data_IF_925054402353
#
_entry.id   IF_925054402353
#
_cell.length_a   1.000
_cell.length_b   1.000
_cell.length_c   1.000
_cell.angle_alpha   90.00
_cell.angle_beta   90.00
_cell.angle_gamma   90.00
#
_symmetry.space_group_name_H-M   'P 1'
#
loop_
_entity.id
_entity.type
_entity.pdbx_description
1 polymer ?
#
# COMPACT_ATOMS: atom_id res chain seq x y z
N UNK A 1 -31.23 -34.38 0.69
CA UNK A 1 -30.63 -33.50 0.77
C UNK A 1 -29.23 -33.30 -0.08
N UNK A 2 -28.87 -34.40 -0.98
CA UNK A 2 -28.04 -34.00 -1.65
C UNK A 2 -28.31 -33.47 -3.11
N UNK A 3 -30.39 -33.42 -3.77
CA UNK A 3 -30.29 -32.91 -4.73
C UNK A 3 -31.06 -31.27 -4.16
N UNK A 4 -30.92 -30.77 -2.96
CA UNK A 4 -30.78 -29.33 -2.87
C UNK A 4 -29.18 -28.52 -2.86
N UNK A 5 -28.29 -29.12 -2.69
CA UNK A 5 -27.00 -28.57 -2.48
C UNK A 5 -26.32 -28.29 -3.85
N UNK A 6 -26.97 -29.75 -5.03
CA UNK A 6 -26.62 -29.22 -6.10
C UNK A 6 -27.79 -28.17 -6.83
N UNK A 7 -28.62 -27.97 -7.04
CA UNK A 7 -29.57 -26.64 -7.04
C UNK A 7 -28.71 -25.41 -6.72
N UNK A 8 -28.69 -25.45 -5.53
CA UNK A 8 -28.01 -23.73 -5.29
C UNK A 8 -26.73 -23.92 -5.67
N UNK A 9 -25.75 -24.95 -5.91
CA UNK A 9 -24.94 -24.47 -6.67
C UNK A 9 -24.56 -24.03 -8.18
N UNK A 10 -25.78 -24.73 -8.96
CA UNK A 10 -26.35 -24.54 -10.46
C UNK A 10 -26.80 -23.14 -10.12
N UNK A 11 -27.53 -22.64 -9.41
CA UNK A 11 -27.81 -21.01 -9.32
C UNK A 11 -26.78 -20.10 -9.26
N UNK A 12 -26.05 -20.63 -8.57
CA UNK A 12 -24.62 -19.69 -8.77
C UNK A 12 -23.70 -19.61 -9.37
N UNK A 13 -23.74 -20.92 -10.50
CA UNK A 13 -22.86 -21.15 -11.45
C UNK A 13 -23.52 -20.34 -12.71
N UNK A 14 -24.61 -19.94 -12.76
CA UNK A 14 -25.35 -19.27 -13.71
C UNK A 14 -25.37 -17.81 -13.49
N UNK A 15 -25.44 -17.60 -12.67
CA UNK A 15 -25.58 -16.12 -12.02
C UNK A 15 -24.31 -15.70 -12.01
N UNK A 16 -23.13 -16.64 -11.93
CA UNK A 16 -21.75 -15.95 -11.74
C UNK A 16 -21.26 -16.18 -13.31
N UNK A 17 -21.93 -16.43 -14.38
CA UNK A 17 -21.76 -16.61 -15.82
C UNK A 17 -22.32 -15.64 -16.69
N UNK A 18 -23.97 -14.85 -15.85
CA UNK A 18 -23.76 -13.85 -15.89
C UNK A 18 -23.02 -12.36 -16.09
N UNK A 19 -22.18 -12.46 -14.67
CA UNK A 19 -21.59 -11.65 -14.31
C UNK A 19 -20.41 -11.23 -14.73
N UNK A 20 -19.70 -12.87 -15.52
CA UNK A 20 -18.94 -12.45 -15.53
C UNK A 20 -18.38 -11.68 -17.24
N UNK A 21 -19.31 -11.06 -17.95
CA UNK A 21 -19.56 -10.70 -18.84
C UNK A 21 -20.17 -9.26 -18.92
N UNK A 22 -18.80 -8.02 -18.86
CA UNK A 22 -19.61 -6.16 -18.27
C UNK A 22 -20.78 -6.29 -17.23
N UNK A 23 -20.61 -5.08 -16.79
CA UNK A 23 -21.39 -4.19 -16.03
C UNK A 23 -22.69 -4.13 -16.76
N UNK A 24 -23.41 -5.08 -17.00
CA UNK A 24 -24.84 -4.79 -16.89
C UNK A 24 -25.64 -4.80 -15.79
N UNK A 25 -26.12 -4.41 -15.05
CA UNK A 25 -27.45 -4.10 -14.72
C UNK A 25 -28.80 -4.97 -15.03
N UNK A 26 -28.43 -6.45 -14.81
CA UNK A 26 -29.46 -7.56 -15.18
C UNK A 26 -30.55 -6.68 -14.99
N UNK A 27 -31.29 -6.43 -15.43
CA UNK A 27 -32.82 -6.08 -15.12
C UNK A 27 -33.48 -7.20 -13.93
N UNK A 28 -34.81 -6.77 -12.86
CA UNK A 28 -34.77 -8.24 -12.23
C UNK A 28 -35.89 -9.04 -13.26
N UNK A 29 -36.27 -8.56 -14.49
CA UNK A 29 -37.29 -9.64 -15.68
C UNK A 29 -36.08 -10.49 -15.93
N UNK A 30 -34.62 -10.41 -15.96
CA UNK A 30 -34.04 -10.92 -16.80
C UNK A 30 -33.56 -12.18 -15.47
N UNK A 31 -32.71 -11.70 -14.36
CA UNK A 31 -32.93 -12.39 -13.16
C UNK A 31 -33.98 -13.52 -13.31
N UNK A 32 -35.39 -13.14 -13.21
CA UNK A 32 -36.58 -14.01 -12.89
C UNK A 32 -37.08 -14.91 -13.87
N UNK A 33 -36.55 -14.67 -15.54
CA UNK A 33 -36.07 -15.83 -16.52
C UNK A 33 -35.42 -16.87 -16.12
N UNK A 34 -34.18 -16.57 -15.77
CA UNK A 34 -33.09 -17.70 -15.34
C UNK A 34 -33.49 -18.45 -13.93
N UNK A 35 -33.79 -17.85 -13.09
CA UNK A 35 -33.96 -18.25 -11.39
C UNK A 35 -35.60 -18.68 -11.41
N UNK A 36 -36.55 -18.03 -12.19
CA UNK A 36 -38.00 -18.12 -11.42
C UNK A 36 -38.60 -19.78 -11.31
N UNK A 37 -39.36 -19.97 -11.49
CA UNK A 37 -40.18 -21.53 -10.83
C UNK A 37 -39.76 -22.70 -11.60
N UNK A 38 -38.55 -22.53 -12.30
CA UNK A 38 -37.83 -23.90 -12.67
C UNK A 38 -36.85 -24.44 -11.56
N UNK A 39 -36.26 -23.25 -10.51
CA UNK A 39 -35.68 -24.12 -9.44
C UNK A 39 -36.57 -24.09 -8.14
N UNK A 40 -37.83 -23.72 -8.07
CA UNK A 40 -38.70 -24.35 -6.79
C UNK A 40 -38.16 -23.54 -5.95
N UNK A 41 -37.95 -22.59 -5.95
CA UNK A 41 -37.58 -21.34 -4.56
C UNK A 41 -38.78 -20.85 -4.94
N UNK A 42 -39.47 -20.35 -3.39
CA UNK A 42 -40.54 -19.08 -3.09
C UNK A 42 -39.70 -17.92 -3.29
N UNK A 43 -40.33 -16.98 -3.23
CA UNK A 43 -39.92 -15.59 -3.30
C UNK A 43 -38.59 -15.23 -2.23
N UNK A 44 -39.03 -15.55 -1.10
CA UNK A 44 -38.43 -15.80 0.06
C UNK A 44 -37.08 -16.36 0.04
N UNK A 45 -37.13 -16.92 -0.37
CA UNK A 45 -36.18 -18.58 -0.62
C UNK A 45 -35.33 -17.72 -1.25
N UNK A 46 -35.89 -17.35 -2.58
CA UNK A 46 -34.97 -16.60 -3.84
C UNK A 46 -34.19 -15.00 -3.24
N UNK A 47 -35.11 -14.23 -2.75
CA UNK A 47 -34.03 -12.86 -1.69
C UNK A 47 -32.84 -13.64 -0.99
N UNK A 48 -32.99 -14.35 0.09
CA UNK A 48 -32.20 -14.65 0.68
C UNK A 48 -30.82 -15.41 0.05
N UNK A 49 -31.08 -16.25 -0.80
CA UNK A 49 -30.32 -17.00 -1.43
C UNK A 49 -29.64 -15.69 -2.44
N UNK A 50 -30.15 -14.73 -3.15
CA UNK A 50 -29.70 -13.43 -3.69
C UNK A 50 -28.45 -13.09 -2.52
N UNK A 51 -29.14 -11.99 -1.76
CA UNK A 51 -28.78 -11.63 -0.49
C UNK A 51 -27.40 -12.36 -0.19
N UNK A 52 -27.47 -13.44 0.05
CA UNK A 52 -26.06 -14.22 0.49
C UNK A 52 -25.34 -14.22 -0.47
N UNK A 53 -25.53 -14.50 -1.71
CA UNK A 53 -24.48 -14.61 -2.93
C UNK A 53 -23.82 -13.15 -3.58
N UNK A 54 -25.13 -12.02 -3.26
CA UNK A 54 -23.67 -10.54 -2.97
C UNK A 54 -22.97 -10.37 -1.78
N UNK A 55 -24.03 -11.09 -0.82
CA UNK A 55 -22.92 -10.56 0.56
C UNK A 55 -21.37 -11.62 0.47
N UNK A 56 -21.50 -12.42 0.02
CA UNK A 56 -20.22 -13.17 -0.44
C UNK A 56 -19.27 -12.94 -1.75
N UNK A 57 -19.96 -12.64 -2.59
CA UNK A 57 -19.34 -11.64 -3.91
C UNK A 57 -17.99 -10.46 -3.38
N UNK A 58 -19.00 -9.64 -2.14
CA UNK A 58 -18.14 -8.11 -1.14
C UNK A 58 -17.31 -8.81 -1.01
N UNK A 59 -17.82 -9.70 0.01
CA UNK A 59 -16.27 -10.68 1.02
C UNK A 59 -15.86 -10.69 0.19
N UNK A 60 -15.68 -11.61 -1.30
CA UNK A 60 -14.46 -11.72 -1.67
C UNK A 60 -13.56 -10.66 -2.49
N UNK A 61 -14.47 -9.29 -3.23
CA UNK A 61 -13.74 -8.42 -3.45
C UNK A 61 -12.85 -7.78 -2.55
N UNK A 62 -13.64 -8.04 -1.35
CA UNK A 62 -13.49 -6.98 -0.33
C UNK A 62 -11.85 -7.63 0.23
N UNK A 63 -11.52 -8.81 -0.06
CA UNK A 63 -10.17 -9.79 0.55
C UNK A 63 -9.48 -9.29 -0.34
N UNK A 64 -9.63 -9.18 -1.67
CA UNK A 64 -8.78 -9.20 -2.70
C UNK A 64 -8.44 -7.74 -2.42
N UNK A 65 -9.33 -6.57 -2.58
CA UNK A 65 -8.50 -5.25 -1.81
C UNK A 65 -7.80 -4.96 -1.18
N UNK A 66 -8.18 -6.11 0.06
CA UNK A 66 -6.89 -5.66 1.49
C UNK A 66 -5.79 -6.27 1.26
N UNK A 67 -6.12 -8.03 0.37
CA UNK A 67 -4.38 -8.22 -0.59
C UNK A 67 -4.03 -7.63 -1.16
N UNK A 68 -4.17 -6.50 -1.59
CA UNK A 68 -3.69 -5.64 -2.60
C UNK A 68 -3.22 -4.27 -2.18
N UNK A 69 -4.15 -3.72 -0.89
CA UNK A 69 -3.60 -2.70 0.18
C UNK A 69 -2.46 -3.28 1.01
N UNK A 70 -2.04 -4.89 1.13
CA UNK A 70 -1.02 -5.03 2.01
C UNK A 70 -0.07 -5.39 0.81
N UNK A 71 -0.27 -5.44 -0.30
CA UNK A 71 1.39 -5.58 -1.16
C UNK A 71 1.72 -4.46 -1.51
N UNK A 72 1.08 -3.25 -1.47
CA UNK A 72 1.57 -1.97 -2.08
C UNK A 72 1.71 -1.49 -0.81
N UNK A 73 1.22 -1.21 0.97
CA UNK A 73 2.18 -1.29 1.86
C UNK A 73 3.31 -1.70 2.29
N UNK A 74 3.50 -3.29 2.00
CA UNK A 74 5.09 -3.83 1.53
C UNK A 74 5.98 -3.24 0.82
N UNK A 75 5.57 -3.28 -0.66
CA UNK A 75 6.39 -2.39 -1.72
C UNK A 75 7.02 -0.86 -1.04
N UNK A 76 5.97 -0.23 -0.35
CA UNK A 76 6.14 1.11 0.14
C UNK A 76 7.13 0.90 1.39
N UNK A 77 7.56 -0.20 1.94
CA UNK A 77 8.23 0.03 2.72
C UNK A 77 10.16 -0.03 2.33
N UNK A 78 10.05 -0.64 1.29
CA UNK A 78 10.73 -0.91 0.66
C UNK A 78 11.90 -2.08 1.22
N UNK A 79 12.91 -2.15 0.43
CA UNK A 79 13.77 -3.84 0.58
C UNK A 79 14.66 -3.32 2.24
N UNK A 80 14.75 -4.02 2.94
CA UNK A 80 15.94 -4.05 3.86
C UNK A 80 17.63 -4.21 3.27
N UNK A 81 18.12 -3.36 3.49
CA UNK A 81 19.44 -3.51 3.95
C UNK A 81 20.43 -3.80 4.87
N UNK A 82 19.72 -3.87 6.20
CA UNK A 82 20.08 -4.19 7.31
C UNK A 82 20.45 -3.04 8.24
N UNK A 83 20.68 -3.37 9.13
CA UNK A 83 20.97 -2.46 10.60
C UNK A 83 22.13 -1.53 9.81
N UNK A 84 21.82 0.47 10.33
CA UNK A 84 23.24 0.96 9.98
C UNK A 84 23.42 2.03 11.55
N UNK A 85 24.73 2.12 11.41
CA UNK A 85 25.00 2.93 12.25
C UNK A 85 24.82 4.86 12.01
N UNK A 86 23.69 5.22 12.70
CA UNK A 86 22.87 6.41 12.21
C UNK A 86 23.80 7.71 13.26
N UNK A 87 24.45 8.64 12.46
CA UNK A 87 24.76 10.48 13.26
C UNK A 87 23.92 11.02 12.81
N UNK A 88 23.78 12.39 13.35
CA UNK A 88 23.29 13.59 12.87
C UNK A 88 24.34 15.00 12.89
N UNK A 89 24.21 15.18 11.77
CA UNK A 89 24.91 16.79 11.87
C UNK A 89 23.84 17.68 11.55
N UNK A 90 23.94 19.03 11.43
CA UNK A 90 23.68 20.37 11.22
C UNK A 90 24.46 21.28 10.18
N UNK A 91 23.72 21.48 9.45
CA UNK A 91 24.53 22.66 8.32
C UNK A 91 24.25 24.04 8.82
N UNK A 92 24.31 24.86 10.05
CA UNK A 92 23.95 25.56 10.55
C UNK A 92 25.34 26.29 10.33
N UNK A 93 26.48 25.46 10.80
CA UNK A 93 27.67 26.25 10.55
C UNK A 93 28.58 26.18 9.44
N UNK A 94 28.14 25.55 8.14
CA UNK A 94 28.75 25.19 7.15
C UNK A 94 28.26 26.55 6.45
N UNK A 95 28.95 27.61 5.79
CA UNK A 95 28.83 28.49 4.98
C UNK A 95 28.68 28.20 3.43
N UNK A 96 29.40 27.14 3.08
CA UNK A 96 29.18 26.07 2.06
C UNK A 96 27.62 25.74 1.46
N UNK A 97 26.99 25.42 2.39
CA UNK A 97 25.98 24.50 2.62
C UNK A 97 25.41 23.34 1.06
N UNK A 98 26.35 22.95 0.46
CA UNK A 98 26.41 22.30 -0.24
C UNK A 98 26.72 20.83 -0.13
N UNK A 99 25.70 19.99 -0.30
CA UNK A 99 26.43 18.57 -0.45
C UNK A 99 27.64 18.10 -1.88
N UNK A 100 28.33 16.89 -1.22
CA UNK A 100 28.95 16.18 -2.46
C UNK A 100 28.04 16.12 -3.54
N UNK A 101 26.78 15.66 -3.40
CA UNK A 101 25.84 16.01 -4.99
C UNK A 101 25.63 17.15 -5.77
N UNK A 102 26.25 18.31 -4.80
CA UNK A 102 25.73 19.75 -5.61
C UNK A 102 24.27 20.03 -5.36
N UNK A 103 24.01 18.82 -4.49
CA UNK A 103 22.67 20.18 -3.77
C UNK A 103 22.85 21.06 -2.27
N UNK A 104 21.78 21.62 -1.91
CA UNK A 104 21.36 21.98 -0.59
C UNK A 104 20.93 21.01 -0.28
N UNK A 105 21.42 20.74 1.52
CA UNK A 105 21.17 19.60 2.49
C UNK A 105 19.43 20.36 2.50
N UNK A 106 18.44 19.45 2.97
CA UNK A 106 17.21 19.72 3.03
C UNK A 106 16.94 18.63 4.64
N UNK A 107 17.03 19.37 5.91
CA UNK A 107 16.17 18.02 6.54
C UNK A 107 14.79 17.45 6.46
N UNK A 108 14.95 16.41 6.77
CA UNK A 108 13.65 15.07 6.39
C UNK A 108 13.83 14.65 5.22
N UNK A 109 14.58 15.52 4.34
CA UNK A 109 15.33 14.71 2.99
C UNK A 109 16.84 13.85 2.85
N UNK A 110 18.10 14.81 3.27
CA UNK A 110 19.18 14.61 3.07
C UNK A 110 19.91 13.57 4.03
N UNK A 111 20.95 12.59 3.24
CA UNK A 111 21.36 12.05 4.48
C UNK A 111 23.23 11.75 3.50
N UNK A 112 24.27 11.71 4.22
CA UNK A 112 25.54 11.29 4.18
C UNK A 112 25.33 10.15 4.34
N UNK A 113 26.20 9.00 3.23
CA UNK A 113 26.47 7.86 3.22
C UNK A 113 27.53 7.79 2.63
N UNK A 114 27.89 6.05 2.88
CA UNK A 114 28.86 5.74 2.19
C UNK A 114 28.67 5.20 0.05
N UNK A 115 28.97 5.84 -0.29
CA UNK A 115 28.30 6.07 -1.67
C UNK A 115 28.63 4.27 -2.26
N UNK A 116 29.63 3.45 -2.15
CA UNK A 116 30.01 1.92 -2.71
C UNK A 116 28.81 1.27 -1.54
N UNK A 117 28.25 1.67 -0.60
CA UNK A 117 26.82 0.60 0.10
C UNK A 117 25.52 1.25 -0.31
N UNK A 118 25.56 2.56 -0.51
CA UNK A 118 24.43 3.25 -0.52
C UNK A 118 24.58 4.43 -1.81
N UNK A 119 24.76 4.20 -3.01
CA UNK A 119 24.99 4.86 -3.86
C UNK A 119 24.18 6.19 -4.02
N UNK A 120 24.67 7.55 -4.32
CA UNK A 120 23.77 8.78 -4.61
C UNK A 120 22.52 8.35 -5.78
N UNK A 121 21.43 9.26 -4.69
CA UNK A 121 20.14 9.30 -5.02
C UNK A 121 19.64 8.21 -5.01
N UNK A 122 20.34 7.26 -4.32
CA UNK A 122 19.43 5.66 -3.31
C UNK A 122 17.99 6.60 -2.64
N UNK A 123 17.28 6.05 -2.33
CA UNK A 123 16.45 6.71 -1.17
C UNK A 123 15.83 5.61 -0.18
N UNK A 124 15.70 6.01 0.63
CA UNK A 124 15.72 5.18 2.17
C UNK A 124 14.76 5.45 2.95
N UNK A 125 14.51 4.81 3.81
CA UNK A 125 13.44 4.85 4.88
C UNK A 125 14.32 4.52 5.89
N UNK A 126 13.82 4.93 6.93
CA UNK A 126 15.00 4.70 8.47
C UNK A 126 13.80 4.17 9.45
N UNK A 127 13.98 2.90 10.19
CA UNK A 127 13.40 2.17 10.97
C UNK A 127 12.15 2.46 10.41
N UNK A 128 11.27 2.87 11.39
CA UNK A 128 9.58 2.37 11.20
C UNK A 128 9.42 4.55 10.79
N UNK A 129 9.99 4.66 10.32
CA UNK A 129 9.82 6.27 10.26
C UNK A 129 8.87 6.22 8.60
N UNK A 130 7.99 7.07 7.81
CA UNK A 130 7.32 6.73 6.94
C UNK A 130 8.14 8.48 6.11
N UNK A 131 9.42 9.28 6.70
CA UNK A 131 9.62 9.93 6.07
C UNK A 131 10.67 9.18 5.10
N UNK A 132 10.99 9.57 3.56
CA UNK A 132 12.04 9.02 2.41
C UNK A 132 13.31 9.88 2.88
N UNK A 133 14.26 9.85 3.05
CA UNK A 133 15.64 10.30 2.87
C UNK A 133 16.16 10.10 1.43
N UNK A 134 16.94 10.87 1.08
CA UNK A 134 18.04 10.29 -0.20
C UNK A 134 18.84 10.75 -0.10
N UNK A 135 20.42 9.68 0.09
CA UNK A 135 21.87 9.92 -0.40
C UNK A 135 21.89 11.08 -1.40
N UNK A 136 22.62 11.98 -0.90
CA UNK A 136 22.68 13.37 -1.52
C UNK A 136 24.25 13.76 -0.98
N UNK A 137 24.89 13.21 0.43
CA UNK A 137 25.96 13.59 0.37
C UNK A 137 27.22 12.44 1.14
N UNK A 138 28.21 12.68 1.19
CA UNK A 138 29.17 11.62 1.68
C UNK A 138 30.85 12.28 2.66
N UNK A 139 31.23 11.49 3.19
CA UNK A 139 32.07 12.30 3.97
C UNK A 139 33.15 11.16 4.24
N UNK A 140 34.57 11.40 4.60
CA UNK A 140 35.56 10.99 5.05
C UNK A 140 35.40 9.78 6.00
N UNK A 141 34.57 9.96 6.98
CA UNK A 141 33.96 9.22 8.07
C UNK A 141 33.50 8.14 7.70
N UNK A 142 32.25 8.69 6.46
CA UNK A 142 31.07 8.26 6.61
C UNK A 142 31.50 6.57 5.90
N UNK A 143 31.57 5.41 6.41
CA UNK A 143 32.03 4.19 5.52
C UNK A 143 31.10 3.33 5.75
N UNK A 144 31.21 2.24 5.14
CA UNK A 144 30.47 1.09 5.09
C UNK A 144 28.72 1.29 5.31
N UNK A 145 28.27 0.12 6.58
CA UNK A 145 26.64 0.93 7.16
C UNK A 145 26.72 2.09 7.61
N UNK A 146 27.03 3.29 7.45
CA UNK A 146 27.03 4.50 8.16
C UNK A 146 26.56 5.11 7.47
N UNK A 147 25.63 5.76 8.14
CA UNK A 147 24.79 7.42 7.54
C UNK A 147 24.76 8.28 8.45
N UNK A 148 24.66 9.64 7.90
CA UNK A 148 24.53 10.81 8.34
C UNK A 148 23.56 12.09 8.47
N UNK A 149 22.79 11.93 9.15
CA UNK A 149 21.19 12.52 9.50
C UNK A 149 21.34 14.42 9.23
N UNK A 150 20.79 14.89 8.13
CA UNK A 150 20.79 16.41 8.27
C UNK A 150 19.64 16.88 9.31
N UNK A 151 19.94 17.39 10.13
CA UNK A 151 19.07 18.30 11.70
C UNK A 151 18.71 19.66 11.49
N UNK A 152 18.16 20.28 12.02
CA UNK A 152 17.57 21.45 11.22
C UNK A 152 18.83 22.58 12.41
N UNK A 153 19.34 21.86 13.47
CA UNK A 153 20.02 22.81 14.30
C UNK A 153 21.26 21.51 15.18
N UNK A 154 22.27 21.94 15.83
CA UNK A 154 23.03 21.18 16.65
C UNK A 154 22.42 20.66 17.80
N UNK A 155 21.42 21.43 18.38
CA UNK A 155 20.74 20.88 19.70
C UNK A 155 20.10 19.09 19.17
N UNK A 156 19.26 19.24 18.14
CA UNK A 156 18.39 18.30 17.77
C UNK A 156 19.71 17.45 17.63
N UNK A 157 20.46 17.50 16.40
CA UNK A 157 21.55 16.62 15.88
C UNK A 157 22.64 15.68 17.33
N UNK A 158 22.77 17.07 18.36
CA UNK A 158 23.23 16.09 19.73
C UNK A 158 22.23 15.39 20.32
N UNK A 159 20.98 15.73 20.14
CA UNK A 159 20.05 14.92 21.14
C UNK A 159 19.86 13.77 19.93
N UNK A 160 19.81 13.40 18.78
CA UNK A 160 19.85 12.41 17.64
C UNK A 160 20.88 10.92 18.83
N UNK A 161 21.67 11.69 18.65
CA UNK A 161 23.67 10.52 19.27
C UNK A 161 23.12 10.06 18.46
N UNK A 162 24.30 8.08 18.61
CA UNK A 162 24.27 7.84 17.97
C UNK A 162 22.67 6.25 18.05
N UNK A 163 22.86 5.98 16.81
CA UNK A 163 21.36 5.42 16.93
C UNK A 163 21.78 3.54 15.52
N UNK A 164 21.20 2.81 15.80
CA UNK A 164 21.19 1.60 15.17
C UNK A 164 19.74 0.93 14.44
N UNK A 165 19.41 1.73 13.05
CA UNK A 165 18.38 1.92 12.98
C UNK A 165 17.92 0.83 11.89
N UNK A 166 17.17 0.18 11.09
CA UNK A 166 17.29 -0.82 10.35
C UNK A 166 16.72 0.18 8.81
N UNK A 167 17.25 0.00 7.91
CA UNK A 167 17.89 0.87 6.82
C UNK A 167 16.88 -0.09 5.66
N UNK A 168 16.10 0.27 5.00
CA UNK A 168 15.14 -0.30 3.94
C UNK A 168 15.26 1.13 2.31
N UNK A 169 15.55 0.46 1.47
CA UNK A 169 15.77 0.94 0.43
C UNK A 169 14.46 1.13 -0.45
N UNK A 170 14.13 2.59 -0.68
CA UNK A 170 12.69 2.53 -1.33
C UNK A 170 12.94 2.51 -2.90
N UNK A 171 12.53 0.90 -3.89
CA UNK A 171 12.02 1.01 -4.88
C UNK A 171 10.57 1.32 -5.31
N UNK A 172 10.56 2.68 -5.92
CA UNK A 172 9.00 3.03 -6.40
C UNK A 172 8.84 4.28 -5.56
N UNK A 173 7.80 4.88 -5.86
CA UNK A 173 7.04 6.24 -5.41
C UNK A 173 5.80 5.80 -4.41
N UNK A 174 6.42 5.66 -3.01
CA UNK A 174 5.74 5.52 -2.11
C UNK A 174 4.46 6.67 -2.16
N UNK A 175 4.59 7.78 -2.98
CA UNK A 175 3.55 8.34 -2.77
C UNK A 175 2.18 7.64 -3.98
N UNK A 176 2.88 6.80 -4.54
CA UNK A 176 1.73 6.31 -5.99
C UNK A 176 1.31 5.23 -5.10
N UNK A 177 1.95 4.29 -4.54
CA UNK A 177 1.51 3.56 -3.83
C UNK A 177 0.54 3.84 -2.70
N UNK A 178 0.21 4.76 -2.03
CA UNK A 178 -0.48 5.38 -1.08
C UNK A 178 -1.89 6.27 -2.23
N UNK A 179 -1.42 6.36 -3.41
CA UNK A 179 -2.43 7.19 -4.04
C UNK A 179 -3.32 5.88 -4.63
N UNK A 180 -2.90 4.88 -4.87
CA UNK A 180 -3.44 3.84 -4.92
C UNK A 180 -4.26 2.93 -4.10
N UNK A 181 -3.19 2.77 -2.95
CA UNK A 181 -4.30 2.70 -1.85
C UNK A 181 -5.67 3.43 -1.76
N UNK A 182 -5.50 4.82 -1.57
CA UNK A 182 -6.77 5.70 -1.84
C UNK A 182 -7.25 5.51 -2.84
N UNK A 183 -7.65 5.60 -4.01
CA UNK A 183 -8.11 4.91 -4.75
C UNK A 183 -8.83 3.73 -4.64
N UNK A 184 -8.26 2.80 -4.06
CA UNK A 184 -9.31 1.08 -3.92
C UNK A 184 -10.03 1.75 -2.87
N UNK A 185 -9.68 2.48 -1.65
CA UNK A 185 -10.57 2.48 -1.08
C UNK A 185 -12.08 3.48 -0.85
N UNK A 186 -11.54 4.73 -1.88
CA UNK A 186 -12.62 5.19 -2.43
C UNK A 186 -13.89 4.32 -2.77
N UNK A 187 -12.89 3.65 -4.00
CA UNK A 187 -14.22 2.80 -4.71
C UNK A 187 -15.10 1.95 -4.10
N UNK A 188 -14.40 1.59 -2.44
CA UNK A 188 -15.03 0.74 -1.88
C UNK A 188 -16.57 1.29 -0.98
N UNK A 189 -15.32 2.32 -0.31
CA UNK A 189 -16.42 3.54 0.08
C UNK A 189 -17.88 3.51 -0.84
N UNK A 190 -17.82 4.06 -2.26
CA UNK A 190 -18.98 4.39 -2.85
C UNK A 190 -19.68 2.96 -3.05
N UNK A 191 -19.27 1.60 -3.19
CA UNK A 191 -20.34 0.65 -3.14
C UNK A 191 -20.78 0.54 -2.45
N UNK A 192 -20.69 0.29 -1.02
CA UNK A 192 -21.49 0.41 0.15
C UNK A 192 -22.18 1.34 0.27
N UNK A 193 -21.61 2.34 0.04
CA UNK A 193 -22.76 3.37 -0.14
C UNK A 193 -24.06 3.37 -1.19
N UNK A 194 -23.84 2.49 -2.25
CA UNK A 194 -24.63 2.30 -2.92
C UNK A 194 -25.94 0.85 -2.10
N UNK A 195 -24.92 0.19 -1.84
CA UNK A 195 -25.20 -1.00 -1.28
C UNK A 195 -26.80 -0.75 -0.42
N UNK A 196 -26.78 0.60 0.49
CA UNK A 196 -27.65 1.39 1.19
C UNK A 196 -28.46 2.19 0.97
N UNK A 197 -28.92 2.08 -0.58
CA UNK A 197 -29.83 2.73 -1.02
C UNK A 197 -30.99 1.58 -1.42
#
# INVERSE_FOLDING_TARGET
MINKIKKVTLAAFVFSALMAGSAYAATQAEVDKVTGPAFGLNADQYETTLDSYKQQQEAELVAKEDAEIAALREAAKGRSVGKFKAYAYSHDCDPSNITKSGTTPVVGRTIAADWSVLPRGTRVRIGNSDTIYVVEDTGGNIKGKTIDIDMNNDSEARAHGVRYPELYIVEGDAKEAQQKIDAILARRAERQAGQNQ
#
